data_IF_212682904887
#
_entry.id   IF_212682904887
#
_cell.length_a   1.000
_cell.length_b   1.000
_cell.length_c   1.000
_cell.angle_alpha   90.00
_cell.angle_beta   90.00
_cell.angle_gamma   90.00
#
_symmetry.space_group_name_H-M   'P 1'
#
loop_
_entity.id
_entity.type
_entity.pdbx_description
1 polymer ?
#
# COMPACT_ATOMS: atom_id res chain seq x y z
N UNK A 1 -18.60 -24.71 -1.61
CA UNK A 1 -19.23 -23.41 -0.77
C UNK A 1 -18.37 -22.48 -0.23
N UNK A 2 -19.07 -21.24 -0.89
CA UNK A 2 -18.35 -20.30 -1.12
C UNK A 2 -17.38 -19.82 0.21
N UNK A 3 -15.93 -19.67 0.62
CA UNK A 3 -15.49 -19.12 1.35
C UNK A 3 -15.30 -17.72 1.29
N UNK A 4 -15.69 -16.80 2.54
CA UNK A 4 -16.09 -15.48 2.50
C UNK A 4 -14.55 -14.55 2.26
N UNK A 5 -14.56 -14.02 0.76
CA UNK A 5 -13.90 -12.86 0.73
C UNK A 5 -13.87 -11.60 1.66
N UNK A 6 -13.52 -11.49 2.74
CA UNK A 6 -13.18 -10.73 3.32
C UNK A 6 -11.52 -10.19 2.83
N UNK A 7 -11.82 -9.32 2.02
CA UNK A 7 -10.21 -8.62 2.07
C UNK A 7 -10.08 -8.08 2.91
N UNK A 8 -9.06 -8.23 4.14
CA UNK A 8 -8.73 -7.32 5.09
C UNK A 8 -7.63 -5.84 4.18
N UNK A 9 -8.43 -5.39 3.79
CA UNK A 9 -7.90 -3.99 3.61
C UNK A 9 -7.70 -2.72 5.15
N UNK A 10 -6.15 -3.08 5.07
CA UNK A 10 -5.74 -1.83 6.38
C UNK A 10 -6.12 -0.55 5.44
N UNK A 11 -7.16 -0.25 5.96
CA UNK A 11 -7.51 1.21 5.16
C UNK A 11 -6.75 2.01 6.49
N UNK A 12 -5.75 2.26 6.62
CA UNK A 12 -5.05 3.10 7.61
C UNK A 12 -5.85 4.67 7.55
N UNK A 13 -6.33 4.68 8.73
CA UNK A 13 -7.43 6.55 9.16
C UNK A 13 -6.33 7.58 8.46
N UNK A 14 -7.02 8.46 8.02
CA UNK A 14 -6.80 9.61 6.95
C UNK A 14 -6.23 11.15 7.67
N UNK A 15 -5.08 11.12 7.11
CA UNK A 15 -4.42 12.59 6.52
C UNK A 15 -4.91 12.90 5.30
N UNK A 16 -5.72 13.80 5.19
CA UNK A 16 -6.05 14.00 3.38
C UNK A 16 -5.69 15.51 3.44
N UNK A 17 -3.90 15.22 2.73
CA UNK A 17 -3.33 16.25 2.36
C UNK A 17 -3.66 17.01 0.96
N UNK A 18 -5.26 17.30 0.48
CA UNK A 18 -5.62 17.52 -0.91
C UNK A 18 -5.55 19.07 -0.84
N UNK A 19 -4.56 19.57 -1.61
CA UNK A 19 -3.89 21.18 -1.92
C UNK A 19 -4.24 20.61 -3.41
N UNK A 20 -3.49 21.55 -4.17
CA UNK A 20 -3.35 21.47 -5.81
C UNK A 20 -2.23 20.69 -5.90
N UNK A 21 -1.81 19.86 -5.28
CA UNK A 21 -0.69 19.03 -5.32
C UNK A 21 -0.66 17.73 -5.80
N UNK A 22 0.14 17.14 -6.50
CA UNK A 22 0.49 15.76 -6.99
C UNK A 22 0.51 14.54 -6.09
N UNK A 23 -0.23 13.38 -5.80
CA UNK A 23 -0.60 12.64 -5.01
C UNK A 23 0.26 11.12 -5.49
N UNK A 24 1.09 10.20 -4.84
CA UNK A 24 1.57 9.34 -5.38
C UNK A 24 0.76 8.20 -3.91
N UNK A 25 0.18 7.24 -4.61
CA UNK A 25 -0.24 6.18 -4.01
C UNK A 25 0.09 5.00 -4.43
N UNK A 26 1.46 4.41 -3.40
CA UNK A 26 2.57 2.88 -3.45
C UNK A 26 1.09 2.11 -3.03
N UNK A 27 1.09 1.12 -3.33
CA UNK A 27 0.82 -0.47 -3.24
C UNK A 27 1.10 -1.65 -3.19
N UNK A 28 1.83 -1.88 -1.93
CA UNK A 28 2.73 -2.93 -1.88
C UNK A 28 2.14 -4.13 -1.04
N UNK A 29 2.23 -5.57 -0.63
CA UNK A 29 2.08 -6.50 -0.38
C UNK A 29 2.60 -6.67 1.49
N UNK A 30 2.33 -6.92 2.09
CA UNK A 30 3.21 -7.68 3.44
C UNK A 30 3.93 -9.10 2.82
N UNK A 31 4.97 -9.16 3.59
CA UNK A 31 5.88 -10.05 3.41
C UNK A 31 5.44 -11.65 4.00
N UNK A 32 4.58 -11.43 4.65
CA UNK A 32 4.01 -12.80 5.37
C UNK A 32 2.42 -12.71 5.25
N UNK A 33 1.59 -13.91 5.57
CA UNK A 33 -0.25 -13.78 5.38
C UNK A 33 -0.34 -13.20 7.30
N UNK A 34 0.55 -13.52 7.92
CA UNK A 34 0.36 -12.83 9.73
C UNK A 34 0.11 -10.95 9.48
N UNK A 35 1.01 -10.92 9.05
CA UNK A 35 1.17 -9.08 8.70
C UNK A 35 0.11 -8.80 7.95
N UNK A 36 -0.23 -9.20 6.83
CA UNK A 36 -1.36 -9.11 5.93
C UNK A 36 -2.79 -8.87 7.09
N UNK A 37 -2.98 -10.12 8.04
CA UNK A 37 -4.18 -9.88 8.91
C UNK A 37 -3.99 -8.98 9.99
N UNK A 38 -3.21 -8.74 10.40
CA UNK A 38 -2.92 -7.75 11.35
C UNK A 38 -3.01 -6.00 10.91
N UNK A 39 -4.06 -5.66 11.18
CA UNK A 39 -4.17 -4.31 10.88
C UNK A 39 -3.52 -3.17 11.24
N UNK A 40 -3.38 -3.50 12.81
CA UNK A 40 -2.11 -2.81 13.43
C UNK A 40 -0.61 -2.56 13.13
N UNK A 41 0.01 -3.90 12.53
CA UNK A 41 1.24 -4.56 12.05
C UNK A 41 1.48 -4.17 10.66
N UNK A 42 0.20 -3.73 9.87
CA UNK A 42 -0.31 -3.01 8.42
C UNK A 42 0.52 -1.91 8.53
N UNK A 43 -0.61 -1.20 9.34
CA UNK A 43 -0.50 0.46 9.91
C UNK A 43 1.31 0.91 10.16
N UNK A 44 1.57 0.10 11.58
CA UNK A 44 3.13 0.43 11.22
C UNK A 44 4.14 0.16 10.05
N UNK A 45 3.98 -0.87 9.22
CA UNK A 45 4.95 -0.93 7.98
C UNK A 45 4.63 0.29 7.10
N UNK A 46 3.35 0.27 7.14
CA UNK A 46 2.91 1.66 6.22
C UNK A 46 3.24 3.03 6.36
N UNK A 47 3.30 3.15 7.64
CA UNK A 47 3.79 4.54 8.40
C UNK A 47 5.70 4.73 8.62
N UNK A 48 6.14 3.57 8.45
CA UNK A 48 7.79 3.09 8.03
C UNK A 48 8.02 3.73 6.55
N UNK A 49 7.53 2.62 5.81
CA UNK A 49 7.42 3.02 4.37
C UNK A 49 7.35 4.23 3.94
N UNK A 50 6.41 5.30 4.24
CA UNK A 50 6.20 6.68 4.52
C UNK A 50 7.28 7.27 4.43
N UNK A 51 7.67 7.00 6.19
CA UNK A 51 8.62 8.15 6.46
C UNK A 51 10.07 7.59 5.79
N UNK A 52 10.65 6.37 5.39
CA UNK A 52 11.52 5.61 4.25
C UNK A 52 11.70 6.42 3.34
N UNK A 53 10.43 6.28 2.77
CA UNK A 53 10.34 6.47 1.25
C UNK A 53 10.58 8.46 1.12
N UNK A 54 10.05 9.24 2.30
CA UNK A 54 10.28 10.56 2.56
C UNK A 54 11.77 10.97 2.58
N UNK A 55 12.32 10.19 3.63
CA UNK A 55 13.92 10.75 4.18
C UNK A 55 14.94 9.98 2.98
N UNK A 56 14.93 9.46 2.01
CA UNK A 56 15.44 8.73 0.91
C UNK A 56 15.09 9.39 -0.74
N UNK A 57 14.05 9.45 -0.94
CA UNK A 57 13.83 10.18 -2.17
C UNK A 57 12.94 11.72 -2.09
N UNK A 58 12.49 11.96 -0.21
CA UNK A 58 12.13 13.18 -0.73
C UNK A 58 10.84 13.78 -1.31
N UNK A 59 9.76 12.70 -1.47
CA UNK A 59 8.24 12.60 -1.55
C UNK A 59 7.50 12.53 -0.56
N UNK A 60 6.34 13.02 -0.45
CA UNK A 60 5.18 12.70 -0.12
C UNK A 60 4.29 11.62 -0.05
N UNK A 61 3.99 10.50 0.51
CA UNK A 61 3.40 9.30 -0.57
C UNK A 61 2.01 9.10 0.24
N UNK A 62 1.21 7.96 -0.16
CA UNK A 62 0.10 7.55 -0.02
C UNK A 62 0.51 5.91 0.10
N UNK A 63 0.92 5.01 1.53
CA UNK A 63 1.10 3.53 1.26
C UNK A 63 -0.37 3.28 1.64
N UNK A 64 -0.66 2.00 1.04
CA UNK A 64 -1.20 1.06 1.24
C UNK A 64 -0.98 -0.35 1.11
N UNK A 65 -0.59 -1.58 2.26
CA UNK A 65 -0.52 -2.99 2.49
C UNK A 65 -1.98 -3.38 1.69
N UNK A 66 -1.69 -4.25 1.24
CA UNK A 66 -2.87 -5.24 0.41
C UNK A 66 -1.88 -6.87 1.23
N UNK A 67 -2.96 -7.65 0.79
CA UNK A 67 -2.91 -8.95 1.22
C UNK A 67 -1.55 -9.23 0.12
N UNK A 68 -0.94 -10.72 0.56
CA UNK A 68 -0.08 -11.32 -0.32
C UNK A 68 -0.88 -12.13 -1.64
N UNK A 69 0.24 -11.82 -2.49
CA UNK A 69 -0.42 -12.03 -3.90
C UNK A 69 -1.65 -11.41 -4.25
N UNK A 70 -1.86 -10.08 -4.18
CA UNK A 70 -3.27 -9.15 -4.36
C UNK A 70 -2.75 -8.28 -5.54
N UNK A 71 -1.20 -7.98 -5.47
CA UNK A 71 -0.61 -7.29 -6.74
C UNK A 71 0.19 -8.26 -7.97
N UNK A 72 -0.34 -7.80 -9.29
CA UNK A 72 -0.59 -8.38 -10.20
C UNK A 72 1.21 -9.19 -10.35
N UNK A 73 1.73 -10.19 -10.59
CA UNK A 73 2.57 -10.94 -11.30
C UNK A 73 2.84 -10.75 -12.61
N UNK A 74 4.23 -10.17 -12.52
CA UNK A 74 5.06 -10.02 -14.13
C UNK A 74 4.99 -10.85 -14.94
N UNK A 75 4.03 -11.55 -16.00
CA UNK A 75 4.35 -12.26 -17.09
C UNK A 75 5.53 -11.79 -18.21
N UNK A 76 6.14 -10.62 -17.50
CA UNK A 76 7.24 -10.17 -18.66
C UNK A 76 7.51 -8.81 -17.86
N UNK A 77 7.78 -7.64 -18.89
CA UNK A 77 8.50 -6.64 -18.20
C UNK A 77 7.43 -6.06 -17.29
N UNK A 78 7.47 -5.88 -15.68
CA UNK A 78 6.17 -5.26 -14.47
C UNK A 78 6.09 -4.01 -14.95
N UNK A 79 4.89 -3.43 -15.54
CA UNK A 79 4.14 -2.41 -15.37
C UNK A 79 3.94 -1.84 -13.44
N UNK A 80 4.24 -1.13 -13.00
CA UNK A 80 4.12 -0.83 -11.69
C UNK A 80 3.72 0.67 -11.46
N UNK A 81 3.66 1.54 -12.43
CA UNK A 81 2.90 2.40 -12.10
C UNK A 81 1.43 3.08 -13.23
N UNK A 82 0.48 3.28 -12.95
CA UNK A 82 -0.66 3.65 -13.10
C UNK A 82 -0.27 5.28 -13.18
N UNK A 83 -0.87 6.19 -14.03
CA UNK A 83 -0.43 7.93 -14.31
C UNK A 83 -2.66 7.79 -14.45
N UNK A 84 -2.90 8.99 -13.65
CA UNK A 84 -4.25 8.80 -13.22
C UNK A 84 -4.69 10.18 -12.86
N UNK A 85 -3.33 11.08 -13.39
CA UNK A 85 -3.53 12.79 -13.57
C UNK A 85 -4.71 13.32 -13.65
#
# INVERSE_FOLDING_TARGET
MLVDGKSVSCRGNLKEVKGNMDMVLVRVEASNHDIARDPTACEQAAKQLQHAIKTYIGISTQVEVCQVESVMRSLGKARRVKDLR
#
